data_IF_198793109845
#
_entry.id   IF_198793109845
#
_cell.length_a   1.000
_cell.length_b   1.000
_cell.length_c   1.000
_cell.angle_alpha   90.00
_cell.angle_beta   90.00
_cell.angle_gamma   90.00
#
_symmetry.space_group_name_H-M   'P 1'
#
loop_
_entity.id
_entity.type
_entity.pdbx_description
1 polymer ?
#
# COMPACT_ATOMS: atom_id res chain seq x y z
N UNK A 1 20.79 -9.84 3.14
CA UNK A 1 21.68 -8.15 2.75
C UNK A 1 20.06 -7.72 2.62
N UNK A 2 19.84 -7.13 3.77
CA UNK A 2 18.63 -6.33 4.14
C UNK A 2 18.11 -4.89 2.72
N UNK A 3 16.77 -5.71 2.21
CA UNK A 3 16.21 -5.15 1.28
C UNK A 3 15.73 -3.79 1.67
N UNK A 4 16.34 -2.80 1.75
CA UNK A 4 15.66 -1.35 2.52
C UNK A 4 14.39 -1.30 1.48
N UNK A 5 13.67 -1.95 0.84
CA UNK A 5 12.52 -1.50 0.01
C UNK A 5 11.51 -0.58 0.73
N UNK A 6 12.20 0.98 -0.46
CA UNK A 6 11.06 2.05 -0.08
C UNK A 6 10.11 1.72 0.03
N UNK A 7 9.28 2.40 0.72
CA UNK A 7 7.70 2.36 0.48
C UNK A 7 6.80 2.87 -0.44
N UNK A 8 6.36 2.62 -1.39
CA UNK A 8 5.13 2.93 -2.51
C UNK A 8 4.59 4.15 -1.54
N UNK A 9 4.51 5.70 -2.80
CA UNK A 9 3.31 6.69 -2.41
C UNK A 9 2.33 6.43 -2.31
N UNK A 10 1.23 6.82 -1.07
CA UNK A 10 0.32 6.75 -0.74
C UNK A 10 -0.60 6.97 -2.44
N UNK A 11 -1.90 6.58 -2.82
CA UNK A 11 -2.35 7.27 -4.05
C UNK A 11 -1.81 6.47 -5.32
N UNK A 12 -0.74 5.71 -4.98
CA UNK A 12 -0.07 4.75 -6.08
C UNK A 12 -1.07 3.35 -6.29
N UNK A 13 -0.99 3.32 -7.91
CA UNK A 13 -2.18 2.19 -8.04
C UNK A 13 -1.15 1.12 -8.67
N UNK A 14 -1.50 -0.15 -8.28
CA UNK A 14 -1.20 -1.45 -8.44
C UNK A 14 -1.97 -2.49 -9.16
N UNK A 15 -1.54 -3.64 -9.19
CA UNK A 15 -2.39 -5.00 -9.33
C UNK A 15 -1.44 -5.87 -8.21
N UNK A 16 -2.02 -6.84 -8.29
CA UNK A 16 -1.38 -7.96 -6.46
C UNK A 16 -1.48 -9.30 -7.68
N UNK A 17 -0.49 -10.23 -6.84
CA UNK A 17 -0.86 -11.39 -7.74
C UNK A 17 -1.91 -11.96 -7.67
N UNK A 18 -2.73 -12.42 -8.24
CA UNK A 18 -4.09 -13.44 -8.23
C UNK A 18 -5.21 -12.36 -7.66
N UNK A 19 -5.46 -11.05 -7.46
CA UNK A 19 -6.13 -9.97 -7.85
C UNK A 19 -6.77 -9.40 -8.72
N UNK A 20 -7.72 -9.84 -9.87
CA UNK A 20 -8.90 -8.80 -10.71
C UNK A 20 -8.92 -7.37 -10.48
N UNK A 21 -9.31 -6.99 -9.57
CA UNK A 21 -9.02 -5.36 -9.10
C UNK A 21 -7.68 -4.97 -8.99
N UNK A 22 -8.02 -3.50 -9.46
CA UNK A 22 -6.90 -2.82 -9.00
C UNK A 22 -6.59 -2.21 -7.95
N UNK A 23 -5.85 -2.04 -7.43
CA UNK A 23 -5.95 -1.22 -5.77
C UNK A 23 -4.84 0.30 -5.99
N UNK A 24 -5.49 1.03 -4.78
CA UNK A 24 -4.68 2.41 -4.34
C UNK A 24 -4.46 2.39 -2.86
N UNK A 25 -2.98 1.94 -3.19
CA UNK A 25 -2.55 2.14 -1.28
C UNK A 25 -2.89 3.94 -0.88
N UNK A 26 -3.48 3.82 0.28
CA UNK A 26 -3.71 5.04 1.34
C UNK A 26 -2.98 4.73 2.51
N UNK A 27 -2.57 3.73 3.54
CA UNK A 27 -1.76 3.60 4.13
C UNK A 27 -0.52 2.50 3.88
N UNK A 28 0.26 2.55 4.62
CA UNK A 28 1.63 1.92 5.31
C UNK A 28 1.80 1.41 6.81
N UNK A 29 2.17 0.20 6.73
CA UNK A 29 2.55 -0.54 8.21
C UNK A 29 1.66 -0.08 8.88
N UNK A 30 -0.08 -0.83 8.33
CA UNK A 30 -1.09 -1.03 8.77
C UNK A 30 -0.90 -2.60 9.72
N UNK A 31 -1.91 -2.12 10.96
CA UNK A 31 -2.08 -3.20 11.82
C UNK A 31 -3.59 -3.41 11.71
N UNK A 32 -3.64 -4.49 11.28
CA UNK A 32 -5.47 -4.96 11.36
C UNK A 32 -5.77 -5.00 12.64
N UNK A 33 -7.16 -4.56 12.81
CA UNK A 33 -7.90 -4.96 14.41
C UNK A 33 -7.86 -5.90 15.11
N UNK A 34 -7.38 -7.06 14.49
CA UNK A 34 -7.83 -8.43 15.06
C UNK A 34 -6.40 -9.69 15.14
N UNK A 35 -5.42 -8.80 14.01
CA UNK A 35 -4.38 -9.63 13.94
C UNK A 35 -3.35 -8.85 14.58
N UNK A 36 -2.14 -9.27 15.24
CA UNK A 36 -0.69 -8.99 15.64
C UNK A 36 0.48 -8.77 14.10
N UNK A 37 -0.78 -8.84 13.08
CA UNK A 37 -0.02 -8.52 11.97
C UNK A 37 0.34 -6.94 11.66
N UNK A 38 1.50 -6.50 11.49
CA UNK A 38 1.84 -5.09 10.67
C UNK A 38 1.77 -5.44 9.44
N UNK A 39 0.82 -4.82 8.21
CA UNK A 39 0.86 -5.01 7.11
C UNK A 39 1.81 -4.51 6.24
N UNK A 40 2.21 -4.08 5.47
CA UNK A 40 3.30 -3.35 4.58
C UNK A 40 2.39 -1.97 4.01
N UNK A 41 1.39 -2.87 3.49
CA UNK A 41 0.41 -1.21 2.86
C UNK A 41 -0.72 -2.20 2.97
N UNK A 42 -2.01 -1.06 3.13
CA UNK A 42 -3.23 -1.26 3.00
C UNK A 42 -3.86 -0.64 1.76
N UNK A 43 -4.48 -0.62 1.09
CA UNK A 43 -5.22 -0.29 0.08
C UNK A 43 -6.88 -0.33 0.10
N UNK A 44 -7.46 0.52 -1.18
CA UNK A 44 -8.99 0.27 -1.37
C UNK A 44 -8.99 0.18 -3.22
N UNK A 45 -10.61 -0.68 -3.47
CA UNK A 45 -10.59 -1.18 -4.72
C UNK A 45 -10.40 0.24 -5.48
N UNK A 46 -9.53 0.48 -7.36
CA UNK A 46 -9.49 1.95 -7.55
C UNK A 46 -10.49 1.04 -9.13
N UNK A 47 -11.22 2.41 -9.13
CA UNK A 47 -11.30 3.76 -8.85
C UNK A 47 -12.23 4.02 -7.89
N UNK A 48 -13.21 2.91 -7.20
CA UNK A 48 -14.14 3.12 -6.31
C UNK A 48 -13.96 3.63 -5.13
N UNK A 49 -12.29 3.46 -4.54
CA UNK A 49 -11.73 4.50 -3.26
C UNK A 49 -12.43 3.45 -1.86
N UNK A 50 -12.36 3.84 -0.60
CA UNK A 50 -12.47 3.76 0.37
C UNK A 50 -14.34 3.34 0.81
N UNK A 51 -14.68 2.25 0.57
CA UNK A 51 -16.49 2.09 1.48
C UNK A 51 -16.50 1.85 2.17
N UNK A 52 -15.99 0.28 2.80
CA UNK A 52 -15.90 -0.41 4.25
C UNK A 52 -14.81 -0.89 4.41
N UNK A 53 -14.72 -1.28 5.99
CA UNK A 53 -13.17 -1.88 6.34
C UNK A 53 -13.43 -3.22 5.36
N UNK A 54 -14.17 -3.84 5.17
CA UNK A 54 -14.38 -4.73 4.32
C UNK A 54 -13.98 -5.26 3.14
N UNK A 55 -13.68 -4.06 2.36
CA UNK A 55 -12.74 -3.78 1.08
C UNK A 55 -11.41 -2.94 1.25
N UNK A 56 -11.54 -3.16 2.42
CA UNK A 56 -9.83 -2.96 2.52
C UNK A 56 -8.76 -4.05 2.45
N UNK A 57 -7.64 -3.63 1.40
CA UNK A 57 -6.87 -4.71 1.18
C UNK A 57 -5.80 -4.52 1.82
N UNK A 58 -5.08 -5.69 2.68
CA UNK A 58 -4.03 -5.57 3.41
C UNK A 58 -3.40 -6.54 2.52
N UNK A 59 -2.05 -6.34 2.14
CA UNK A 59 -0.92 -6.53 1.59
C UNK A 59 0.70 -6.34 2.15
N UNK A 60 1.41 -7.46 1.77
CA UNK A 60 3.03 -7.14 1.49
C UNK A 60 3.16 -6.38 0.38
N UNK A 61 4.58 -6.06 0.46
CA UNK A 61 5.28 -5.08 -1.07
C UNK A 61 6.11 -6.49 -1.93
N UNK A 62 6.12 -7.83 -1.46
CA UNK A 62 6.62 -9.01 -2.04
C UNK A 62 5.08 -8.81 -3.24
N UNK A 63 3.71 -9.27 -2.72
CA UNK A 63 2.54 -9.46 -3.39
C UNK A 63 2.75 -8.65 -4.22
N UNK A 64 3.20 -7.37 -4.62
CA UNK A 64 2.81 -6.52 -5.71
C UNK A 64 3.08 -7.41 -7.08
N UNK A 65 2.49 -6.84 -7.89
CA UNK A 65 2.33 -7.58 -9.55
C UNK A 65 2.80 -6.64 -10.38
N UNK A 66 2.58 -5.35 -10.46
CA UNK A 66 2.72 -3.81 -11.34
C UNK A 66 2.42 -3.22 -10.78
N UNK A 67 3.14 -1.98 -10.94
CA UNK A 67 2.57 -0.89 -10.49
C UNK A 67 2.23 0.07 -11.92
N UNK A 68 0.97 0.57 -11.55
CA UNK A 68 0.50 1.19 -13.24
C UNK A 68 0.85 2.29 -12.66
N UNK A 69 0.28 3.44 -11.19
CA UNK A 69 0.72 4.60 -11.57
C UNK A 69 0.96 5.14 -10.01
N UNK A 70 2.50 5.54 -9.64
CA UNK A 70 3.07 6.41 -8.68
C UNK A 70 2.25 7.33 -8.20
N UNK A 71 1.79 6.81 -6.96
CA UNK A 71 1.31 7.92 -5.99
C UNK A 71 2.23 9.82 -6.02
N UNK A 72 0.87 10.74 -6.02
CA UNK A 72 1.97 11.93 -5.82
C UNK A 72 3.21 11.98 -4.59
N UNK A 73 4.33 12.79 -5.48
CA UNK A 73 5.44 12.13 -4.25
C UNK A 73 5.80 13.67 -3.90
N UNK A 74 6.15 14.90 -2.70
CA UNK A 74 6.58 15.72 -2.22
C UNK A 74 7.58 15.77 -1.20
N UNK A 75 8.02 16.68 -0.51
CA UNK A 75 8.92 16.94 0.11
C UNK A 75 8.80 16.22 1.51
N UNK A 76 7.47 15.94 2.31
CA UNK A 76 6.36 15.63 3.11
C UNK A 76 6.67 14.09 2.83
N UNK A 77 6.50 13.71 1.69
CA UNK A 77 6.13 12.20 0.99
C UNK A 77 7.31 11.18 1.62
N UNK A 78 8.34 12.45 0.56
CA UNK A 78 9.90 11.46 0.68
C UNK A 78 10.52 11.88 2.46
N UNK A 79 9.86 12.56 3.53
CA UNK A 79 10.59 13.03 4.61
C UNK A 79 10.08 11.54 5.48
N UNK A 80 8.90 11.59 5.34
CA UNK A 80 7.85 10.06 5.78
C UNK A 80 8.47 8.96 5.76
N UNK A 81 8.36 8.66 4.27
CA UNK A 81 9.12 7.33 4.24
C UNK A 81 10.24 6.97 4.16
N UNK A 82 11.37 8.30 4.56
CA UNK A 82 12.74 7.46 4.88
C UNK A 82 12.31 7.54 6.95
N UNK A 83 11.44 8.08 7.67
CA UNK A 83 11.46 7.74 8.79
C UNK A 83 10.46 6.11 8.84
N UNK A 84 10.09 5.51 7.87
CA UNK A 84 9.40 4.26 7.73
C UNK A 84 10.01 3.47 7.62
N UNK A 85 11.35 3.60 6.94
CA UNK A 85 12.43 2.15 6.74
C UNK A 85 13.14 2.00 8.21
#
# INVERSE_FOLDING_TARGET
MENTKEFLPIGTVITIYGLEQKVMIYGRKQQQSNEKKIWDYVGCLYPYGNLSKDYNVFFDHIQIEEVLFTGYENEEELSLRKELI
#
